data_IF_462074768924
#
_entry.id   IF_462074768924
#
_cell.length_a   1.000
_cell.length_b   1.000
_cell.length_c   1.000
_cell.angle_alpha   90.00
_cell.angle_beta   90.00
_cell.angle_gamma   90.00
#
_symmetry.space_group_name_H-M   'P 1'
#
loop_
_entity.id
_entity.type
_entity.pdbx_description
1 polymer ?
#
# COMPACT_ATOMS: atom_id res chain seq x y z
N UNK A 1 -0.77 22.11 -9.74
CA UNK A 1 -0.42 20.45 -10.18
C UNK A 1 0.54 20.15 -8.86
N UNK A 2 1.52 20.75 -8.97
CA UNK A 2 2.79 20.11 -8.07
C UNK A 2 2.28 19.82 -6.86
N UNK A 3 1.84 20.89 -6.23
CA UNK A 3 1.20 20.83 -4.69
C UNK A 3 0.32 19.64 -4.52
N UNK A 4 -1.06 19.09 -5.42
CA UNK A 4 -1.71 17.81 -5.75
C UNK A 4 -1.01 16.81 -5.89
N UNK A 5 0.38 16.50 -6.53
CA UNK A 5 0.71 15.51 -6.74
C UNK A 5 2.13 15.09 -5.84
N UNK A 6 2.09 16.10 -4.65
CA UNK A 6 2.85 16.20 -3.43
C UNK A 6 2.04 15.48 -2.45
N UNK A 7 0.49 15.64 -2.44
CA UNK A 7 -0.21 15.17 -1.33
C UNK A 7 -0.64 13.75 -1.86
N UNK A 8 -0.80 13.54 -3.24
CA UNK A 8 -0.78 11.95 -3.78
C UNK A 8 -0.16 11.28 -3.38
N UNK A 9 1.19 11.86 -3.83
CA UNK A 9 2.49 10.92 -2.96
C UNK A 9 2.57 10.68 -1.95
N UNK A 10 2.44 11.25 -0.67
CA UNK A 10 2.72 11.05 0.56
C UNK A 10 0.86 10.59 1.03
N UNK A 11 0.00 10.14 0.49
CA UNK A 11 -1.27 9.56 0.09
C UNK A 11 -1.14 8.02 -0.13
N UNK A 12 -0.27 7.90 -1.10
CA UNK A 12 0.00 6.18 -1.57
C UNK A 12 1.50 5.95 -0.78
N UNK A 13 1.96 6.56 -0.48
CA UNK A 13 3.24 5.96 0.68
C UNK A 13 2.69 5.11 1.91
N UNK A 14 1.63 6.46 2.59
CA UNK A 14 1.28 5.95 3.68
C UNK A 14 0.05 4.20 3.35
N UNK A 15 -0.31 4.48 2.35
CA UNK A 15 -1.46 3.29 2.16
C UNK A 15 -0.32 2.19 1.49
N UNK A 16 1.15 2.26 1.45
CA UNK A 16 1.54 1.08 0.58
C UNK A 16 2.08 0.67 1.92
N UNK A 17 2.73 1.66 2.77
CA UNK A 17 3.31 1.27 4.29
C UNK A 17 2.11 0.55 4.56
N UNK A 18 1.59 1.08 4.44
CA UNK A 18 0.00 -0.06 5.65
C UNK A 18 -0.64 -1.45 5.01
N UNK A 19 -0.16 -1.57 3.07
CA UNK A 19 -0.45 -2.54 2.63
C UNK A 19 0.35 -3.45 2.91
N UNK A 20 2.06 -2.92 3.05
CA UNK A 20 2.89 -3.96 3.46
C UNK A 20 2.87 -4.24 4.85
N UNK A 21 2.47 -3.59 5.89
CA UNK A 21 2.33 -4.08 7.14
C UNK A 21 1.31 -5.63 7.16
N UNK A 22 0.15 -5.22 6.76
CA UNK A 22 -0.62 -5.88 6.54
C UNK A 22 -0.41 -7.26 5.55
N UNK A 23 0.01 -7.35 4.62
CA UNK A 23 0.67 -8.01 3.83
C UNK A 23 1.49 -9.16 4.43
N UNK A 24 2.47 -8.39 5.36
CA UNK A 24 3.60 -8.82 5.88
C UNK A 24 2.85 -9.82 7.22
N UNK A 25 2.03 -9.77 7.87
CA UNK A 25 1.20 -10.08 8.58
C UNK A 25 0.49 -11.18 8.59
N UNK A 26 -0.16 -11.03 7.12
CA UNK A 26 -1.37 -12.35 6.38
C UNK A 26 0.09 -13.16 5.91
N UNK A 27 1.18 -12.81 5.67
CA UNK A 27 2.37 -13.81 5.29
C UNK A 27 2.73 -14.57 6.12
N UNK A 28 2.94 -14.07 7.42
CA UNK A 28 3.49 -14.70 8.50
C UNK A 28 2.71 -15.23 9.77
N UNK A 29 1.43 -14.77 9.44
CA UNK A 29 0.21 -15.10 10.46
C UNK A 29 -0.53 -15.71 9.47
N UNK A 30 -0.84 -16.42 8.68
CA UNK A 30 -1.83 -17.42 7.71
C UNK A 30 -3.53 -17.03 8.30
N UNK A 31 -3.33 -17.89 9.59
CA UNK A 31 -4.94 -17.60 10.36
C UNK A 31 -5.60 -15.94 10.21
N UNK A 32 -4.48 -15.25 10.41
CA UNK A 32 -5.00 -14.27 9.57
C UNK A 32 -6.07 -13.54 8.51
N UNK A 33 -5.56 -14.49 7.53
CA UNK A 33 -6.90 -14.54 6.39
C UNK A 33 -8.11 -14.47 6.25
N UNK A 34 -8.89 -15.11 7.78
CA UNK A 34 -9.84 -15.43 7.70
C UNK A 34 -10.68 -14.33 8.41
N UNK A 35 -10.06 -13.12 8.46
CA UNK A 35 -10.72 -11.66 9.20
C UNK A 35 -10.67 -10.86 7.80
N UNK A 36 -9.99 -11.14 6.63
CA UNK A 36 -9.90 -9.93 5.47
C UNK A 36 -10.79 -10.64 4.40
N UNK A 37 -12.13 -9.89 4.35
CA UNK A 37 -13.19 -10.17 2.82
C UNK A 37 -12.30 -10.52 1.42
N UNK A 38 -12.45 -11.47 0.94
CA UNK A 38 -11.87 -11.47 -0.70
C UNK A 38 -11.46 -10.26 -1.18
N UNK A 39 -12.70 -9.42 -1.11
CA UNK A 39 -11.97 -7.99 -2.11
C UNK A 39 -10.78 -7.32 -1.60
N UNK A 40 -10.68 -7.45 0.11
CA UNK A 40 -9.32 -6.76 0.46
C UNK A 40 -8.55 -7.87 -0.28
N UNK A 41 -8.34 -8.84 0.39
CA UNK A 41 -6.85 -9.83 0.29
C UNK A 41 -6.06 -9.09 -0.93
N UNK A 42 -6.47 -9.14 -2.23
CA UNK A 42 -5.48 -8.11 -2.87
C UNK A 42 -4.93 -7.07 -2.67
N UNK A 43 -5.56 -6.27 -2.69
CA UNK A 43 -5.17 -4.35 -2.52
C UNK A 43 -4.29 -4.26 -1.24
N UNK A 44 -4.79 -5.76 0.07
CA UNK A 44 -3.87 -5.70 1.00
C UNK A 44 -2.84 -6.75 1.21
N UNK A 45 -2.03 -7.08 -0.31
CA UNK A 45 -1.28 -7.82 -0.12
C UNK A 45 0.20 -7.26 -0.39
N UNK A 46 1.19 -7.89 0.19
CA UNK A 46 2.83 -7.38 -0.17
C UNK A 46 2.84 -6.77 -1.20
N UNK A 47 2.33 -7.60 -2.78
CA UNK A 47 2.92 -6.96 -3.66
C UNK A 47 1.86 -6.02 -4.03
N UNK A 48 0.77 -5.48 -3.79
CA UNK A 48 -0.09 -4.32 -3.80
C UNK A 48 0.25 -2.79 -3.13
N UNK A 49 0.80 -3.53 -1.93
CA UNK A 49 1.42 -2.39 -1.19
C UNK A 49 3.04 -1.99 -1.95
N UNK A 50 3.39 -3.05 -2.31
CA UNK A 50 4.83 -2.61 -2.91
C UNK A 50 4.40 -1.36 -4.17
N UNK A 51 3.70 -1.66 -4.75
CA UNK A 51 3.39 -0.64 -6.15
C UNK A 51 2.47 0.48 -5.66
N UNK A 52 1.74 0.46 -4.20
CA UNK A 52 1.39 2.00 -3.91
C UNK A 52 2.46 2.52 -3.48
N UNK A 53 3.34 2.20 -2.51
CA UNK A 53 4.86 2.94 -1.91
C UNK A 53 5.64 3.25 -3.05
N UNK A 54 6.14 2.22 -4.68
CA UNK A 54 6.37 2.91 -5.08
C UNK A 54 5.84 4.30 -6.56
N UNK A 55 4.41 4.15 -6.42
CA UNK A 55 3.99 4.86 -7.11
C UNK A 55 4.17 6.37 -5.87
N UNK A 56 3.78 6.10 -4.81
CA UNK A 56 4.43 7.61 -4.07
C UNK A 56 5.13 8.16 -4.14
N UNK A 57 6.15 7.47 -4.00
CA UNK A 57 7.96 7.77 -4.52
C UNK A 57 8.13 8.20 -5.47
N UNK A 58 7.48 7.77 -7.06
CA UNK A 58 7.44 8.33 -8.02
C UNK A 58 6.91 9.90 -8.03
N UNK A 59 5.75 10.05 -7.78
CA UNK A 59 4.86 11.20 -7.49
C UNK A 59 5.94 12.62 -6.94
N UNK A 60 6.55 11.62 -5.50
CA UNK A 60 7.46 13.12 -5.41
C UNK A 60 8.62 13.70 -5.77
N UNK A 61 9.07 12.10 -6.86
CA UNK A 61 10.38 12.60 -7.11
C UNK A 61 10.06 13.52 -8.47
N UNK A 62 8.62 13.48 -8.83
CA UNK A 62 7.95 14.34 -10.34
C UNK A 62 7.49 15.78 -9.87
N UNK A 63 7.56 16.20 -8.25
CA UNK A 63 7.16 16.90 -8.02
C UNK A 63 8.19 18.01 -7.80
#
# INVERSE_FOLDING_TARGET
>A
MKDLMAVVGVLLLLAGVTALIIGAARYFFPMLNQFFPESFKKPLSFQYGTYYFLAGLVCLLLV
#
